data_IF_769067652074
#
_entry.id   IF_769067652074
#
_cell.length_a   1.000
_cell.length_b   1.000
_cell.length_c   1.000
_cell.angle_alpha   90.00
_cell.angle_beta   90.00
_cell.angle_gamma   90.00
#
_symmetry.space_group_name_H-M   'P 1'
#
loop_
_entity.id
_entity.type
_entity.pdbx_description
1 polymer ?
#
# COMPACT_ATOMS: atom_id res chain seq x y z
N UNK A 1 -25.74 -22.73 -22.09
CA UNK A 1 -24.10 -22.39 -21.85
C UNK A 1 -24.23 -20.69 -21.65
N UNK A 2 -24.18 -19.91 -20.92
CA UNK A 2 -24.34 -18.88 -20.64
C UNK A 2 -22.90 -17.92 -21.49
N UNK A 3 -22.53 -17.37 -22.67
CA UNK A 3 -21.63 -17.04 -23.30
C UNK A 3 -20.94 -15.99 -22.68
N UNK A 4 -19.79 -15.98 -21.59
CA UNK A 4 -19.31 -14.80 -20.93
C UNK A 4 -19.02 -13.70 -22.05
N UNK A 5 -18.16 -14.46 -23.61
CA UNK A 5 -17.52 -13.45 -24.24
C UNK A 5 -18.65 -12.43 -24.58
N UNK A 6 -19.71 -12.36 -24.45
CA UNK A 6 -20.70 -11.30 -25.06
C UNK A 6 -21.40 -10.48 -23.72
N UNK A 7 -20.69 -10.70 -22.26
CA UNK A 7 -20.87 -9.88 -21.23
C UNK A 7 -19.93 -8.70 -21.41
N UNK A 8 -20.29 -7.86 -20.47
CA UNK A 8 -19.31 -6.01 -20.54
C UNK A 8 -18.49 -6.54 -19.64
N UNK A 9 -17.11 -6.17 -19.85
CA UNK A 9 -16.18 -6.58 -18.99
C UNK A 9 -16.50 -6.06 -17.03
N UNK A 10 -17.34 -5.39 -16.44
CA UNK A 10 -17.79 -5.09 -15.59
C UNK A 10 -19.11 -6.59 -14.63
N UNK A 11 -19.44 -7.33 -15.94
CA UNK A 11 -20.02 -7.85 -15.09
C UNK A 11 -19.30 -9.05 -15.61
N UNK A 12 -18.80 -9.93 -16.35
CA UNK A 12 -17.38 -10.87 -16.22
C UNK A 12 -16.94 -10.55 -14.61
N UNK A 13 -16.11 -9.36 -14.45
CA UNK A 13 -15.53 -9.25 -13.42
C UNK A 13 -16.44 -9.47 -11.97
N UNK A 14 -18.02 -9.15 -11.88
CA UNK A 14 -18.63 -9.48 -10.65
C UNK A 14 -18.89 -10.95 -10.76
N UNK A 15 -18.98 -11.71 -11.86
CA UNK A 15 -19.82 -13.24 -11.88
C UNK A 15 -18.39 -13.55 -11.60
N UNK A 16 -17.21 -13.74 -11.73
CA UNK A 16 -15.83 -14.04 -11.28
C UNK A 16 -15.20 -14.25 -9.64
N UNK A 17 -15.62 -13.00 -9.53
CA UNK A 17 -15.96 -12.77 -7.42
C UNK A 17 -16.80 -13.78 -7.28
N UNK A 18 -18.11 -13.53 -7.30
CA UNK A 18 -19.57 -13.97 -7.28
C UNK A 18 -19.04 -16.01 -7.38
N UNK A 19 -18.21 -16.72 -8.09
CA UNK A 19 -17.46 -17.89 -8.28
C UNK A 19 -16.55 -18.20 -7.55
N UNK A 20 -15.41 -16.92 -7.25
CA UNK A 20 -14.85 -17.24 -6.44
C UNK A 20 -15.06 -17.48 -5.15
N UNK A 21 -16.13 -16.98 -4.81
CA UNK A 21 -16.70 -16.51 -3.10
C UNK A 21 -17.59 -18.51 -2.89
N UNK A 22 -18.12 -18.48 -4.11
CA UNK A 22 -18.76 -19.68 -4.41
C UNK A 22 -17.90 -20.76 -3.79
N UNK A 23 -17.01 -20.82 -4.54
CA UNK A 23 -15.59 -22.18 -4.68
C UNK A 23 -15.00 -21.87 -3.40
N UNK A 24 -15.12 -20.54 -2.54
CA UNK A 24 -15.26 -20.66 -1.06
C UNK A 24 -15.06 -21.41 -0.27
N UNK A 25 -16.60 -21.09 -0.46
CA UNK A 25 -17.51 -21.04 0.29
C UNK A 25 -18.40 -23.16 0.39
N UNK A 26 -17.78 -23.44 -0.73
CA UNK A 26 -17.71 -24.95 -0.64
C UNK A 26 -16.78 -25.59 -0.21
N UNK A 27 -15.48 -25.12 -0.55
CA UNK A 27 -14.35 -25.62 0.30
C UNK A 27 -14.33 -25.57 1.56
N UNK A 28 -15.15 -24.32 2.22
CA UNK A 28 -15.07 -24.43 3.81
C UNK A 28 -16.15 -25.42 4.21
N UNK A 29 -17.15 -25.61 3.49
CA UNK A 29 -18.15 -26.81 4.23
C UNK A 29 -17.09 -28.21 4.04
N UNK A 30 -16.37 -28.41 2.94
CA UNK A 30 -16.06 -29.93 2.64
C UNK A 30 -14.73 -29.67 3.83
N UNK A 31 -14.05 -29.15 3.85
CA UNK A 31 -13.01 -29.36 4.68
C UNK A 31 -13.25 -28.42 5.87
N UNK A 32 -14.15 -28.40 6.42
CA UNK A 32 -14.52 -27.56 7.59
C UNK A 32 -13.31 -26.25 8.53
N UNK A 33 -12.93 -25.65 7.66
CA UNK A 33 -12.00 -24.52 7.61
C UNK A 33 -12.94 -23.20 7.24
N UNK A 34 -12.82 -22.84 8.88
CA UNK A 34 -14.19 -21.67 8.94
C UNK A 34 -13.44 -20.16 8.70
N UNK A 35 -12.21 -20.43 9.06
CA UNK A 35 -11.04 -19.05 8.54
C UNK A 35 -11.11 -18.72 7.22
N UNK A 36 -11.36 -19.36 6.13
CA UNK A 36 -11.56 -19.02 4.63
C UNK A 36 -12.14 -17.83 4.22
N UNK A 37 -13.71 -17.53 4.98
CA UNK A 37 -14.05 -16.72 4.68
C UNK A 37 -14.89 -15.54 5.68
N UNK A 38 -13.74 -15.73 6.68
CA UNK A 38 -14.20 -14.93 7.86
C UNK A 38 -13.86 -13.56 7.58
N UNK A 39 -14.37 -12.71 8.61
CA UNK A 39 -14.16 -11.69 8.42
C UNK A 39 -12.74 -10.59 8.83
N UNK A 40 -11.77 -12.19 9.88
CA UNK A 40 -10.76 -11.58 10.01
C UNK A 40 -9.71 -11.95 8.62
N UNK A 41 -10.05 -12.81 8.10
CA UNK A 41 -9.24 -13.47 7.09
C UNK A 41 -9.56 -12.25 5.69
N UNK A 42 -10.79 -11.41 5.45
CA UNK A 42 -10.73 -10.42 4.49
C UNK A 42 -10.03 -9.28 5.16
N UNK A 43 -10.10 -9.03 6.33
CA UNK A 43 -9.76 -7.56 7.01
C UNK A 43 -8.20 -7.78 6.59
N UNK A 44 -7.50 -8.74 7.09
CA UNK A 44 -5.97 -8.97 6.58
C UNK A 44 -5.53 -8.91 5.36
N UNK A 45 -6.58 -9.46 4.61
CA UNK A 45 -6.31 -8.99 3.09
C UNK A 45 -6.36 -7.57 2.70
N UNK A 46 -7.44 -7.11 3.13
CA UNK A 46 -7.34 -5.43 2.23
C UNK A 46 -6.39 -4.98 3.13
N UNK A 47 -5.96 -4.67 4.53
CA UNK A 47 -4.81 -4.60 5.48
C UNK A 47 -3.33 -5.02 4.79
N UNK A 48 -3.25 -6.08 3.94
CA UNK A 48 -1.95 -6.52 3.54
C UNK A 48 -1.88 -5.73 2.03
N UNK A 49 -2.97 -5.52 1.00
CA UNK A 49 -2.91 -4.72 0.08
C UNK A 49 -2.92 -3.63 -0.37
N UNK A 50 -2.93 -2.73 0.58
CA UNK A 50 -2.94 -1.53 0.60
C UNK A 50 -1.49 -0.84 0.19
N UNK A 51 0.06 -1.54 1.11
CA UNK A 51 1.35 -0.98 0.61
C UNK A 51 1.66 -1.92 -0.68
N UNK A 52 0.83 -2.58 -1.32
CA UNK A 52 0.86 -3.18 -2.59
C UNK A 52 0.40 -2.43 -3.72
N UNK A 53 -0.95 -1.72 -3.41
CA UNK A 53 -1.77 -0.69 -3.86
C UNK A 53 -0.66 0.07 -4.45
N UNK A 54 -0.26 0.65 -2.75
CA UNK A 54 0.69 2.26 -3.00
C UNK A 54 1.62 1.99 -3.43
N UNK A 55 2.51 1.03 -3.66
CA UNK A 55 4.04 0.76 -4.37
C UNK A 55 3.43 1.07 -6.11
N UNK A 56 2.46 0.05 -6.71
CA UNK A 56 1.55 -0.03 -7.88
C UNK A 56 1.34 1.60 -8.23
N UNK A 57 1.02 2.04 -7.44
CA UNK A 57 0.18 3.52 -7.74
C UNK A 57 1.66 4.35 -7.93
N UNK A 58 2.76 4.10 -7.28
CA UNK A 58 4.13 5.31 -7.20
C UNK A 58 4.52 4.32 -8.91
N UNK A 59 4.81 3.08 -9.01
CA UNK A 59 5.31 2.50 -10.29
C UNK A 59 4.43 3.40 -11.60
N UNK A 60 3.05 3.57 -11.36
CA UNK A 60 1.86 4.12 -12.62
C UNK A 60 2.18 5.50 -12.65
N UNK A 61 2.93 5.85 -11.61
CA UNK A 61 3.28 7.67 -12.03
C UNK A 61 4.78 7.50 -12.71
N UNK A 62 5.75 6.53 -12.35
CA UNK A 62 7.05 6.64 -12.65
C UNK A 62 6.92 6.21 -14.18
N UNK A 63 6.54 5.39 -14.45
CA UNK A 63 6.61 4.54 -15.52
C UNK A 63 5.41 5.66 -16.94
N UNK A 64 4.79 6.54 -16.56
CA UNK A 64 4.14 7.07 -17.26
C UNK A 64 4.61 8.62 -17.57
N UNK A 65 5.59 8.64 -16.60
CA UNK A 65 6.68 9.91 -17.30
C UNK A 65 7.66 9.23 -17.99
N UNK A 66 8.10 8.00 -18.26
CA UNK A 66 8.87 7.63 -18.68
C UNK A 66 10.37 7.04 -18.46
N UNK A 67 10.14 6.56 -16.89
CA UNK A 67 11.04 5.93 -16.11
C UNK A 67 10.48 5.06 -15.23
N UNK A 68 10.98 3.40 -15.48
CA UNK A 68 11.15 2.53 -15.20
C UNK A 68 11.27 2.38 -13.58
N UNK A 69 10.95 2.76 -12.48
CA UNK A 69 11.52 2.41 -10.81
C UNK A 69 11.25 1.31 -10.52
N UNK A 70 12.41 0.22 -10.09
CA UNK A 70 12.54 -0.99 -10.15
C UNK A 70 12.80 -1.00 -7.81
N UNK A 71 13.31 0.64 -8.12
CA UNK A 71 13.69 0.80 -6.53
C UNK A 71 12.27 1.04 -5.51
N UNK A 72 11.47 1.05 -6.39
CA UNK A 72 10.11 0.90 -5.29
C UNK A 72 10.69 -0.14 -3.64
N UNK A 73 10.82 -1.09 -3.40
CA UNK A 73 11.14 -2.04 -2.02
C UNK A 73 12.31 -0.73 -1.30
N UNK A 74 13.20 -0.89 -1.83
CA UNK A 74 13.88 0.09 -1.34
C UNK A 74 13.42 1.75 -0.60
N UNK A 75 12.67 2.23 -1.30
CA UNK A 75 12.00 3.03 -0.91
C UNK A 75 10.75 3.36 0.39
N UNK A 76 10.08 2.15 0.09
CA UNK A 76 8.63 1.23 1.24
C UNK A 76 9.57 0.94 2.69
N UNK A 77 10.89 0.17 2.42
CA UNK A 77 11.90 0.10 3.27
C UNK A 77 12.41 1.67 4.22
N UNK A 78 12.66 2.73 3.45
CA UNK A 78 12.94 4.22 4.08
C UNK A 78 11.77 4.30 4.79
N UNK A 79 10.51 4.87 4.19
CA UNK A 79 9.29 4.63 4.35
C UNK A 79 9.08 4.25 5.77
N UNK A 80 9.21 2.80 5.58
CA UNK A 80 8.52 2.07 6.83
C UNK A 80 9.53 2.54 8.20
N UNK A 81 11.00 2.61 7.84
CA UNK A 81 11.81 3.26 8.99
C UNK A 81 11.25 4.84 9.39
N UNK A 82 11.30 5.58 8.68
CA UNK A 82 11.26 7.07 8.60
C UNK A 82 9.72 7.30 9.64
N UNK A 83 8.47 6.38 8.71
CA UNK A 83 7.32 6.50 9.58
C UNK A 83 7.27 5.45 11.19
N UNK A 84 8.31 4.75 11.31
CA UNK A 84 8.30 4.06 12.51
C UNK A 84 9.30 5.21 13.79
N UNK A 85 10.21 5.93 13.12
CA UNK A 85 10.67 6.52 13.92
C UNK A 85 10.87 7.83 14.16
N UNK A 86 9.88 8.42 13.42
CA UNK A 86 8.85 10.16 13.84
C UNK A 86 7.53 9.59 14.15
N UNK A 87 6.88 8.24 13.80
CA UNK A 87 5.66 8.02 14.58
C UNK A 87 5.36 7.98 15.59
N UNK A 88 6.83 7.16 16.03
CA UNK A 88 6.82 6.84 17.84
C UNK A 88 7.07 8.20 18.66
N UNK A 89 7.31 9.12 18.01
CA UNK A 89 7.98 10.55 18.67
C UNK A 89 7.07 11.35 18.83
N UNK A 90 6.06 11.78 17.60
CA UNK A 90 5.34 12.68 16.80
C UNK A 90 3.72 12.32 16.73
N UNK A 91 3.61 10.91 16.93
CA UNK A 91 2.84 10.01 16.56
C UNK A 91 1.94 10.04 14.90
N UNK A 92 1.12 9.01 15.02
CA UNK A 92 0.99 8.19 13.60
C UNK A 92 1.08 9.31 12.49
N UNK A 93 0.45 10.00 12.48
CA UNK A 93 0.14 10.88 11.01
C UNK A 93 1.65 11.99 11.18
N UNK A 94 1.94 11.96 11.78
CA UNK A 94 3.47 12.36 11.84
C UNK A 94 4.45 11.83 11.14
N UNK A 95 4.49 10.17 11.50
CA UNK A 95 5.15 8.98 10.81
C UNK A 95 4.54 8.88 9.19
N UNK A 96 3.35 8.85 9.51
CA UNK A 96 3.29 8.74 7.95
C UNK A 96 3.44 9.75 6.49
N UNK A 97 3.42 11.17 6.84
CA UNK A 97 4.36 12.34 6.12
C UNK A 97 5.60 12.03 6.04
N UNK A 98 6.73 11.56 7.73
CA UNK A 98 7.94 11.35 7.41
C UNK A 98 8.32 10.15 6.50
N UNK A 99 7.60 9.40 6.22
CA UNK A 99 7.47 7.95 5.44
C UNK A 99 7.24 8.15 4.22
N UNK A 100 6.70 9.22 3.86
CA UNK A 100 6.09 9.61 2.43
C UNK A 100 7.14 10.41 2.28
N UNK A 101 7.90 11.41 2.49
CA UNK A 101 9.26 12.08 2.32
C UNK A 101 10.47 11.43 2.31
N UNK A 102 10.68 10.36 3.70
CA UNK A 102 11.63 9.44 3.45
C UNK A 102 11.88 8.32 1.50
N UNK A 103 10.74 7.92 1.61
CA UNK A 103 10.42 7.24 0.25
C UNK A 103 10.67 7.84 -0.71
N UNK A 104 10.54 9.56 -0.78
CA UNK A 104 10.78 10.53 -1.90
C UNK A 104 12.01 11.03 -1.53
N UNK A 105 13.45 10.78 -0.90
CA UNK A 105 14.41 10.92 -0.84
C UNK A 105 15.25 9.56 -1.52
N UNK A 106 14.49 8.66 -0.89
CA UNK A 106 14.98 7.64 -2.18
C UNK A 106 15.00 7.19 -3.35
N UNK A 107 13.70 8.04 -4.02
CA UNK A 107 13.49 8.35 -5.33
C UNK A 107 13.76 9.50 -6.08
N UNK A 108 14.55 10.54 -5.50
CA UNK A 108 15.23 11.46 -6.01
C UNK A 108 16.86 10.95 -5.42
N UNK A 109 17.36 9.69 -5.37
CA UNK A 109 18.60 9.17 -5.65
C UNK A 109 18.17 8.56 -6.99
N UNK A 110 17.38 7.44 -7.03
CA UNK A 110 17.10 6.99 -8.42
C UNK A 110 16.46 8.08 -9.19
N UNK A 111 15.93 9.02 -9.15
CA UNK A 111 15.87 10.06 -10.33
C UNK A 111 17.36 10.61 -10.56
N UNK A 112 17.78 11.51 -9.74
CA UNK A 112 19.54 11.97 -10.14
C UNK A 112 19.94 10.98 -10.90
N UNK A 113 20.28 9.71 -11.08
CA UNK A 113 21.07 8.61 -11.26
C UNK A 113 20.48 8.69 -12.84
N UNK A 114 18.87 8.16 -12.92
CA UNK A 114 18.54 7.83 -14.38
C UNK A 114 18.03 8.90 -15.45
N UNK A 115 17.64 9.94 -14.50
CA UNK A 115 16.79 11.30 -15.09
C UNK A 115 18.56 12.22 -15.80
N UNK A 116 19.12 12.69 -14.90
CA UNK A 116 20.12 13.61 -14.60
C UNK A 116 21.29 12.35 -15.32
N UNK A 117 21.77 11.71 -14.96
CA UNK A 117 23.10 11.12 -15.61
C UNK A 117 22.61 9.58 -16.43
N UNK A 118 21.07 9.90 -16.72
CA UNK A 118 20.93 8.73 -18.27
C UNK A 118 21.62 6.99 -17.39
N UNK A 119 21.65 6.87 -15.88
CA UNK A 119 21.93 5.81 -15.89
C UNK A 119 20.87 4.43 -15.94
N UNK A 120 20.88 3.41 -16.46
CA UNK A 120 19.88 2.35 -16.50
C UNK A 120 19.15 2.04 -15.49
N UNK A 121 17.67 2.18 -15.92
CA UNK A 121 16.62 1.97 -14.25
C UNK A 121 16.55 1.03 -13.73
N UNK A 122 17.27 -0.29 -14.25
CA UNK A 122 17.05 -1.47 -13.36
C UNK A 122 17.98 -1.11 -12.57
N UNK A 123 19.60 -0.96 -13.02
CA UNK A 123 20.84 -1.04 -12.02
C UNK A 123 20.42 0.08 -11.09
N UNK A 124 20.19 1.15 -11.75
CA UNK A 124 19.76 2.17 -10.50
C UNK A 124 18.66 1.53 -9.68
N UNK A 125 17.58 1.28 -9.47
CA UNK A 125 16.51 0.82 -9.02
C UNK A 125 17.45 -0.35 -7.85
N UNK A 126 17.72 -1.37 -8.35
CA UNK A 126 18.67 -2.23 -7.61
C UNK A 126 19.78 -2.17 -6.86
N UNK A 127 20.30 -0.91 -7.34
CA UNK A 127 21.37 0.18 -6.27
C UNK A 127 20.06 0.89 -4.86
N UNK A 128 19.24 1.38 -4.88
CA UNK A 128 18.66 2.13 -4.55
C UNK A 128 17.77 1.07 -3.44
N UNK A 129 17.78 -0.06 -3.87
CA UNK A 129 17.54 -1.01 -2.60
C UNK A 129 18.38 -1.96 -2.10
N UNK A 130 19.26 -1.86 -2.31
CA UNK A 130 20.70 -2.14 -1.81
C UNK A 130 20.41 -1.20 -0.50
N UNK A 131 21.16 0.03 -1.35
CA UNK A 131 21.81 1.31 0.10
C UNK A 131 20.63 1.32 0.60
N UNK A 132 19.40 1.43 0.54
CA UNK A 132 17.98 1.40 1.32
C UNK A 132 18.27 1.01 2.60
N UNK A 133 18.29 -0.58 2.46
CA UNK A 133 18.47 -1.54 3.54
C UNK A 133 19.91 -1.22 4.41
N UNK A 134 20.94 -0.68 3.74
CA UNK A 134 22.18 -0.57 4.30
C UNK A 134 22.41 0.58 5.56
N UNK A 135 21.62 1.90 5.06
CA UNK A 135 21.30 3.05 5.29
C UNK A 135 20.02 2.91 6.41
N UNK A 136 19.20 2.15 6.60
CA UNK A 136 18.23 1.92 7.12
C UNK A 136 18.62 1.23 8.50
N UNK A 137 19.48 0.53 8.36
CA UNK A 137 20.21 -0.67 9.09
C UNK A 137 21.06 0.03 10.41
N UNK A 138 22.30 1.14 9.74
CA UNK A 138 22.80 1.87 10.09
C UNK A 138 22.54 3.29 10.69
N UNK A 139 21.10 3.89 10.96
CA UNK A 139 20.56 4.78 11.32
C UNK A 139 19.75 4.11 12.58
N UNK A 140 19.46 2.78 12.10
CA UNK A 140 18.56 1.99 13.49
C UNK A 140 19.64 1.95 14.51
N UNK A 141 21.30 1.65 13.98
CA UNK A 141 21.97 1.45 15.04
C UNK A 141 22.59 2.72 15.96
N UNK A 142 22.75 3.65 14.60
CA UNK A 142 23.11 5.10 15.30
C UNK A 142 21.85 5.70 16.47
N UNK A 143 20.76 5.65 16.09
CA UNK A 143 19.49 6.48 16.74
C UNK A 143 18.95 5.54 17.68
N UNK A 144 18.97 4.51 17.95
CA UNK A 144 18.37 3.73 18.56
C UNK A 144 19.64 3.13 20.08
N UNK A 145 20.33 3.94 19.78
CA UNK A 145 21.58 3.44 20.93
C UNK A 145 21.06 3.82 22.78
N UNK A 146 20.44 4.62 22.94
CA UNK A 146 19.93 5.04 24.13
C UNK A 146 18.63 4.31 25.04
N UNK A 147 18.42 3.07 25.09
CA UNK A 147 18.17 2.21 26.34
C UNK A 147 16.19 2.65 26.04
N UNK A 148 15.66 3.50 24.97
CA UNK A 148 14.02 3.19 25.16
C UNK A 148 14.20 2.31 23.76
N UNK A 149 14.47 1.41 23.04
CA UNK A 149 13.96 0.77 21.87
C UNK A 149 14.45 -0.79 22.35
N UNK A 150 13.65 -1.54 21.99
CA UNK A 150 13.81 -3.32 22.15
C UNK A 150 14.64 -4.01 21.37
N UNK A 151 15.72 -2.66 20.96
CA UNK A 151 17.18 -3.24 20.00
C UNK A 151 17.21 -2.38 18.84
N UNK A 152 18.27 -2.79 17.95
CA UNK A 152 18.57 -1.92 16.72
C UNK A 152 17.99 -2.19 15.94
N UNK A 153 17.11 -3.51 15.87
CA UNK A 153 16.01 -3.88 14.87
C UNK A 153 14.69 -3.35 14.73
N UNK A 154 14.26 -3.17 16.07
CA UNK A 154 12.66 -2.38 16.42
C UNK A 154 13.08 -1.16 16.65
N UNK A 155 10.99 0.03 16.12
CA UNK A 155 11.28 0.79 17.07
C UNK A 155 10.11 0.85 18.00
N UNK A 156 10.21 1.67 18.92
CA UNK A 156 8.90 1.76 20.08
C UNK A 156 8.13 1.69 19.20
N UNK A 157 6.52 1.67 19.95
CA UNK A 157 5.20 1.46 19.39
C UNK A 157 4.73 2.63 19.04
N UNK A 158 4.66 2.57 17.91
CA UNK A 158 3.37 3.67 17.36
C UNK A 158 1.76 3.78 17.80
N UNK A 159 1.32 4.87 18.48
CA UNK A 159 0.01 4.94 18.58
C UNK A 159 -0.82 4.21 17.14
N UNK A 160 -2.07 3.43 17.43
CA UNK A 160 -2.46 2.88 17.00
C UNK A 160 -3.58 4.20 16.17
N UNK A 161 -4.05 4.17 14.55
CA UNK A 161 -4.74 4.78 13.92
C UNK A 161 -5.90 4.41 14.28
N UNK A 162 -6.92 5.45 14.55
CA UNK A 162 -8.55 4.48 14.86
C UNK A 162 -8.86 4.12 13.19
N UNK A 163 -9.84 3.20 13.80
CA UNK A 163 -10.91 1.98 12.83
C UNK A 163 -12.44 2.84 12.92
N UNK A 164 -12.84 2.73 11.56
CA UNK A 164 -14.17 3.43 11.38
C UNK A 164 -14.91 2.34 10.95
N UNK A 165 -15.86 1.63 10.98
CA UNK A 165 -16.79 0.70 9.83
C UNK A 165 -17.54 1.53 9.26
N UNK A 166 -17.96 1.21 8.20
CA UNK A 166 -18.66 2.05 7.07
C UNK A 166 -19.84 2.18 7.91
N UNK A 167 -20.42 3.23 7.74
CA UNK A 167 -22.14 3.50 8.37
C UNK A 167 -23.17 2.63 8.06
N UNK A 168 -24.05 2.19 8.38
CA UNK A 168 -25.36 1.19 8.18
C UNK A 168 -25.04 -0.16 8.06
N UNK A 169 -23.80 -0.09 7.12
CA UNK A 169 -23.66 -1.39 6.31
C UNK A 169 -22.37 -2.67 7.70
N UNK A 170 -21.78 -1.86 8.23
CA UNK A 170 -20.48 -2.66 9.22
C UNK A 170 -20.47 -1.63 10.84
N UNK A 171 -21.40 -1.22 11.10
CA UNK A 171 -21.57 -0.55 12.54
C UNK A 171 -20.56 0.89 12.46
N UNK A 172 -20.50 1.72 11.47
CA UNK A 172 -19.28 2.37 11.68
C UNK A 172 -20.09 4.23 12.42
N UNK A 173 -19.05 4.90 13.11
CA UNK A 173 -19.65 5.34 13.80
C UNK A 173 -20.08 7.12 12.98
N UNK A 174 -21.00 7.90 12.98
CA UNK A 174 -21.35 9.23 12.22
C UNK A 174 -21.33 10.02 13.42
N UNK A 175 -20.65 11.24 13.61
CA UNK A 175 -21.07 12.42 14.54
C UNK A 175 -21.54 11.76 16.26
N UNK A 176 -21.01 10.09 16.38
CA UNK A 176 -21.43 9.70 17.59
C UNK A 176 -22.42 9.32 17.70
N UNK A 177 -23.22 9.00 16.81
CA UNK A 177 -24.35 7.97 16.69
C UNK A 177 -23.76 6.49 15.67
N UNK A 178 -23.91 5.49 16.52
CA UNK A 178 -23.36 3.95 16.04
C UNK A 178 -24.37 3.46 14.92
N UNK A 179 -24.10 3.12 13.90
CA UNK A 179 -24.75 2.80 13.21
C UNK A 179 -24.90 1.12 13.09
N UNK A 180 -26.05 0.85 13.13
CA UNK A 180 -26.68 -0.69 12.88
C UNK A 180 -25.58 -1.48 11.84
N UNK A 181 -25.49 -3.02 12.28
CA UNK A 181 -24.22 -3.71 11.31
C UNK A 181 -25.19 -4.84 10.76
N UNK A 182 -25.56 -4.30 9.79
CA UNK A 182 -26.42 -4.83 8.87
C UNK A 182 -25.60 -5.88 8.39
N UNK A 183 -24.25 -6.26 8.02
CA UNK A 183 -23.74 -7.17 7.23
C UNK A 183 -23.36 -8.34 8.59
N UNK A 184 -22.72 -8.04 9.97
CA UNK A 184 -22.88 -8.60 10.83
C UNK A 184 -23.84 -9.42 10.98
N UNK A 185 -25.05 -8.99 10.84
CA UNK A 185 -26.41 -9.80 11.86
C UNK A 185 -26.42 -10.73 10.33
N UNK A 186 -25.90 -10.65 9.24
CA UNK A 186 -26.67 -11.67 7.64
C UNK A 186 -25.35 -12.64 7.78
N UNK A 187 -24.39 -12.02 8.61
CA UNK A 187 -23.01 -13.21 8.75
C UNK A 187 -23.68 -14.33 9.44
N UNK A 188 -23.74 -13.85 10.66
CA UNK A 188 -24.22 -14.49 11.77
C UNK A 188 -25.77 -15.41 11.51
N UNK A 189 -25.83 -15.71 10.45
CA UNK A 189 -27.56 -16.47 10.19
C UNK A 189 -26.88 -17.91 9.61
N UNK A 190 -25.42 -17.49 9.26
CA UNK A 190 -24.31 -19.08 8.87
C UNK A 190 -25.28 -19.88 7.47
N UNK A 191 -25.85 -19.06 6.80
CA UNK A 191 -26.86 -19.89 5.59
C UNK A 191 -25.34 -20.00 4.86
N UNK A 192 -25.43 -20.91 3.64
CA UNK A 192 -24.76 -21.45 2.85
C UNK A 192 -24.38 -20.11 1.86
N UNK A 193 -22.92 -19.61 1.76
CA UNK A 193 -22.78 -18.59 0.40
C UNK A 193 -22.81 -17.08 1.24
N UNK A 194 -24.14 -16.85 1.47
CA UNK A 194 -24.75 -15.87 1.91
C UNK A 194 -24.27 -15.35 2.88
N UNK A 195 -23.90 -15.99 4.19
CA UNK A 195 -22.90 -15.62 4.98
C UNK A 195 -21.76 -15.52 4.82
N UNK A 196 -21.16 -15.91 3.85
CA UNK A 196 -19.46 -16.17 3.57
C UNK A 196 -19.66 -15.09 2.53
N UNK A 197 -20.47 -14.10 1.66
CA UNK A 197 -20.42 -13.21 0.78
C UNK A 197 -20.18 -11.89 2.14
N UNK A 198 -21.65 -12.14 3.03
CA UNK A 198 -21.51 -11.01 3.99
C UNK A 198 -20.69 -10.83 5.16
N UNK A 199 -19.78 -11.99 5.22
CA UNK A 199 -18.46 -11.95 5.84
C UNK A 199 -16.94 -11.62 5.44
N UNK A 200 -16.89 -11.44 4.15
CA UNK A 200 -15.87 -10.99 3.64
C UNK A 200 -16.02 -9.65 3.36
N UNK A 201 -17.61 -8.76 2.69
CA UNK A 201 -18.30 -7.43 2.79
C UNK A 201 -17.37 -7.05 4.45
N UNK A 202 -18.50 -7.38 5.32
CA UNK A 202 -17.86 -7.15 6.54
C UNK A 202 -16.82 -6.63 6.52
N UNK A 203 -15.88 -7.76 6.05
CA UNK A 203 -14.25 -7.57 6.61
C UNK A 203 -13.61 -6.25 5.79
N UNK A 204 -13.97 -6.14 4.72
CA UNK A 204 -13.58 -4.94 3.66
C UNK A 204 -14.39 -3.69 4.77
N UNK A 205 -14.92 -3.76 5.11
CA UNK A 205 -15.91 -2.54 5.18
C UNK A 205 -16.01 -2.31 7.03
N UNK A 206 -15.47 -2.78 8.07
CA UNK A 206 -16.26 -3.23 9.35
C UNK A 206 -15.34 -1.95 10.44
N UNK A 207 -13.57 -2.30 10.48
CA UNK A 207 -12.75 -1.81 11.29
C UNK A 207 -11.47 -1.55 9.74
N UNK A 208 -12.22 -0.42 9.05
CA UNK A 208 -10.80 -0.09 8.32
C UNK A 208 -10.37 1.04 9.26
N UNK A 209 -8.86 1.18 9.06
CA UNK A 209 -8.13 2.68 9.47
C UNK A 209 -8.48 3.76 8.40
N UNK A 210 -8.67 4.90 9.31
CA UNK A 210 -8.68 5.66 8.11
C UNK A 210 -7.67 5.79 6.89
N UNK A 211 -6.32 5.35 7.31
CA UNK A 211 -4.69 5.73 6.02
C UNK A 211 -6.07 4.39 5.53
N UNK A 212 -6.03 3.29 5.28
CA UNK A 212 -6.80 2.54 4.44
C UNK A 212 -7.47 3.22 3.78
N UNK A 213 -8.38 4.03 4.05
CA UNK A 213 -9.77 4.96 3.44
C UNK A 213 -9.28 5.73 2.38
N UNK A 214 -7.32 6.59 3.28
CA UNK A 214 -6.84 7.57 2.39
C UNK A 214 -6.60 6.65 1.14
N UNK A 215 -6.05 5.67 1.51
CA UNK A 215 -4.86 4.94 0.51
C UNK A 215 -6.25 4.20 -0.80
N UNK A 216 -7.47 3.73 -0.35
CA UNK A 216 -8.38 3.70 -1.21
C UNK A 216 -8.66 4.54 -2.23
N UNK A 217 -8.79 5.47 -1.44
CA UNK A 217 -9.43 7.08 -2.21
C UNK A 217 -8.20 7.59 -2.64
N UNK A 218 -7.29 7.47 -2.74
CA UNK A 218 -5.89 7.84 -3.44
C UNK A 218 -5.46 7.15 -4.94
N UNK A 219 -6.42 5.71 -5.44
CA UNK A 219 -6.47 4.93 -6.37
C UNK A 219 -7.24 5.86 -7.49
N UNK A 220 -8.44 6.07 -7.11
CA UNK A 220 -9.84 6.88 -8.40
C UNK A 220 -9.06 8.59 -8.57
N UNK A 221 -8.26 9.02 -7.18
CA UNK A 221 -7.68 9.85 -7.53
C UNK A 221 -6.36 10.16 -8.25
N UNK A 222 -5.49 9.05 -8.11
CA UNK A 222 -4.43 8.98 -9.13
C UNK A 222 -5.41 8.73 -10.64
N UNK A 223 -5.96 8.63 -10.83
CA UNK A 223 -6.47 7.95 -12.09
C UNK A 223 -7.22 9.27 -12.58
N UNK A 224 -7.93 10.21 -12.03
CA UNK A 224 -8.70 11.27 -12.30
C UNK A 224 -7.44 12.56 -12.20
N UNK A 225 -6.74 12.46 -11.33
CA UNK A 225 -5.26 13.41 -11.56
C UNK A 225 -4.45 12.95 -12.72
N UNK A 226 -4.24 11.79 -12.76
CA UNK A 226 -3.08 11.31 -14.19
C UNK A 226 -4.41 11.73 -15.60
N UNK A 227 -5.35 11.55 -15.85
CA UNK A 227 -6.07 11.43 -17.31
C UNK A 227 -6.96 13.14 -17.17
N UNK A 228 -7.25 13.56 -16.28
CA UNK A 228 -7.88 14.69 -16.14
C UNK A 228 -7.09 15.74 -15.99
N UNK A 229 -6.20 15.98 -15.57
CA UNK A 229 -4.99 17.14 -15.07
C UNK A 229 -4.28 17.66 -16.19
N UNK A 230 -4.06 18.90 -16.16
CA UNK A 230 -2.90 19.32 -17.12
C UNK A 230 -1.62 18.79 -16.94
N UNK A 231 -1.04 19.01 -15.34
CA UNK A 231 -0.23 18.02 -14.91
C UNK A 231 -0.07 16.90 -15.47
N UNK A 232 -1.03 16.25 -15.44
CA UNK A 232 -0.62 14.57 -15.83
C UNK A 232 -1.00 13.89 -17.49
N UNK A 233 -1.24 15.24 -17.94
CA UNK A 233 -1.08 15.32 -19.35
C UNK A 233 -0.05 15.60 -19.74
N UNK A 234 0.91 16.73 -19.34
CA UNK A 234 2.42 16.93 -19.15
C UNK A 234 3.18 15.89 -19.08
N UNK A 235 2.92 14.90 -17.68
CA UNK A 235 3.86 14.25 -17.68
C UNK A 235 3.72 13.13 -18.83
N UNK A 236 2.20 12.34 -19.18
CA UNK A 236 2.26 10.94 -19.83
C UNK A 236 2.67 11.69 -21.76
N UNK A 237 2.64 13.04 -21.36
CA UNK A 237 3.45 13.36 -22.64
C UNK A 237 5.07 13.39 -22.85
N UNK A 238 5.21 13.79 -21.56
CA UNK A 238 7.10 13.27 -21.26
C UNK A 238 7.40 12.59 -21.34
N UNK A 239 6.56 11.30 -21.16
CA UNK A 239 7.11 9.92 -21.42
C UNK A 239 6.78 9.03 -22.65
N UNK A 240 5.82 9.76 -23.04
CA UNK A 240 5.63 8.69 -24.70
C UNK A 240 6.00 9.38 -25.37
N UNK A 241 6.30 10.81 -25.95
CA UNK A 241 7.08 11.54 -27.05
C UNK A 241 7.37 12.90 -26.46
N UNK A 242 9.16 12.52 -25.53
CA UNK A 242 9.48 13.59 -25.16
C UNK A 242 10.13 14.35 -25.69
N UNK A 243 10.64 14.09 -26.79
CA UNK A 243 11.18 15.46 -28.20
C UNK A 243 9.30 16.53 -28.31
N UNK A 244 8.27 15.63 -28.68
CA UNK A 244 7.48 16.33 -29.26
C UNK A 244 7.05 17.08 -28.21
N UNK A 245 6.79 16.56 -26.68
CA UNK A 245 6.71 17.13 -25.48
C UNK A 245 7.30 18.95 -25.63
N UNK A 246 8.41 18.26 -25.74
CA UNK A 246 9.80 19.48 -25.70
C UNK A 246 9.51 20.93 -26.43
N UNK A 247 9.49 20.21 -27.77
CA UNK A 247 8.81 21.19 -28.83
C UNK A 247 7.65 21.88 -28.55
N UNK A 248 6.81 21.78 -27.65
CA UNK A 248 5.43 22.08 -27.53
C UNK A 248 5.60 22.85 -25.97
N UNK A 249 6.85 23.18 -25.38
CA UNK A 249 7.54 23.98 -24.05
C UNK A 249 6.70 23.12 -23.09
N UNK A 250 7.37 21.95 -23.05
CA UNK A 250 6.96 21.07 -21.83
C UNK A 250 8.22 20.64 -21.52
N UNK A 251 8.54 20.97 -20.26
CA UNK A 251 10.19 21.00 -19.62
C UNK A 251 9.97 19.31 -19.10
N UNK A 252 10.55 18.30 -19.77
CA UNK A 252 10.66 16.91 -19.83
C UNK A 252 11.04 16.20 -18.42
N UNK A 253 12.14 17.02 -18.66
CA UNK A 253 13.14 16.84 -17.22
C UNK A 253 12.18 17.04 -15.78
N UNK A 254 11.41 18.18 -15.81
CA UNK A 254 11.16 18.48 -14.59
C UNK A 254 10.13 17.43 -14.73
N UNK A 255 8.78 17.51 -15.87
CA UNK A 255 8.00 16.02 -15.60
C UNK A 255 8.69 14.50 -14.83
N UNK A 256 9.66 14.28 -15.35
CA UNK A 256 10.18 12.93 -15.20
C UNK A 256 10.43 13.09 -13.34
N UNK A 257 11.15 13.63 -13.35
CA UNK A 257 11.22 13.62 -11.57
C UNK A 257 10.95 13.95 -10.96
N UNK A 258 8.95 15.10 -11.35
CA UNK A 258 8.41 15.02 -10.13
C UNK A 258 7.52 13.39 -10.26
N UNK A 259 7.59 12.70 -11.47
CA UNK A 259 6.79 11.32 -11.28
C UNK A 259 7.44 9.98 -11.04
N UNK A 260 9.10 10.33 -10.66
CA UNK A 260 9.59 9.44 -9.85
C UNK A 260 9.71 9.68 -8.56
N UNK A 261 9.84 11.08 -7.96
CA UNK A 261 9.56 11.75 -7.10
C UNK A 261 8.10 11.42 -6.18
N UNK A 262 6.92 11.36 -6.87
CA UNK A 262 5.24 10.82 -6.90
C UNK A 262 5.72 9.06 -6.50
N UNK A 263 6.16 8.51 -7.51
CA UNK A 263 6.40 7.74 -7.17
C UNK A 263 7.20 6.96 -5.60
N UNK A 264 8.57 7.72 -5.18
CA UNK A 264 9.03 6.91 -4.25
C UNK A 264 7.77 7.40 -2.64
N UNK A 265 7.42 8.90 -2.88
CA UNK A 265 6.24 9.03 -2.08
C UNK A 265 4.53 7.93 -2.03
N UNK A 266 4.73 7.92 -3.03
CA UNK A 266 3.50 6.23 -2.70
C UNK A 266 4.21 5.28 -1.98
N UNK A 267 5.45 4.61 -2.45
CA UNK A 267 6.31 3.36 -2.07
C UNK A 267 6.52 4.24 -0.51
N UNK A 268 7.09 5.19 -0.16
CA UNK A 268 7.17 5.77 1.38
C UNK A 268 5.78 5.30 1.98
N UNK A 269 4.64 5.64 1.75
CA UNK A 269 3.18 5.28 2.36
C UNK A 269 3.11 4.18 2.56
N UNK A 270 3.30 3.46 1.78
CA UNK A 270 3.40 2.13 1.69
C UNK A 270 3.69 1.44 2.89
N UNK A 271 5.12 1.78 2.92
CA UNK A 271 6.18 1.60 3.74
C UNK A 271 5.92 1.49 5.38
N UNK A 272 5.36 3.45 5.36
CA UNK A 272 4.62 3.78 6.71
C UNK A 272 3.72 3.29 7.20
N UNK A 273 2.27 2.75 6.58
CA UNK A 273 2.03 1.84 6.85
C UNK A 273 1.72 0.48 6.78
N UNK A 274 2.45 -0.06 6.67
CA UNK A 274 3.21 -0.93 7.30
C UNK A 274 3.75 -1.13 8.89
N UNK A 275 4.15 -0.22 8.51
CA UNK A 275 5.05 -0.01 10.48
C UNK A 275 4.42 0.69 11.40
N UNK A 276 3.01 1.21 10.43
CA UNK A 276 2.25 2.24 11.77
C UNK A 276 0.73 1.67 11.60
N UNK A 277 0.27 0.96 10.88
CA UNK A 277 -1.26 0.66 10.96
C UNK A 277 -0.94 -0.85 10.97
N UNK A 278 0.12 -1.45 10.07
CA UNK A 278 0.11 -3.47 10.30
C UNK A 278 0.43 -3.80 11.18
N UNK A 279 1.78 -3.47 11.45
CA UNK A 279 2.59 -3.61 12.78
C UNK A 279 2.54 -2.38 14.03
N UNK A 280 2.29 -1.80 13.89
CA UNK A 280 2.10 -0.91 14.92
C UNK A 280 3.78 -0.60 15.57
N UNK A 281 4.59 -0.64 14.52
CA UNK A 281 6.46 -0.62 15.13
C UNK A 281 6.86 -1.01 13.42
N UNK A 282 8.45 -0.21 13.57
CA UNK A 282 8.89 -0.85 12.45
C UNK A 282 10.36 -1.85 13.19
N UNK A 283 9.89 -2.68 11.94
CA UNK A 283 10.91 -4.17 12.59
C UNK A 283 11.78 -4.69 11.42
N UNK A 284 13.09 -4.67 11.37
CA UNK A 284 13.84 -5.16 10.60
C UNK A 284 13.69 -6.19 10.21
N UNK A 285 13.62 -7.05 8.81
CA UNK A 285 13.25 -8.57 9.09
C UNK A 285 14.32 -8.78 9.29
N UNK A 286 14.48 -10.00 10.20
CA UNK A 286 15.67 -10.54 11.12
C UNK A 286 15.56 -12.07 9.96
N UNK A 287 16.66 -12.14 9.25
CA UNK A 287 17.00 -13.44 8.32
C UNK A 287 17.42 -14.12 9.31
N UNK A 288 17.95 -14.23 10.74
CA UNK A 288 18.27 -14.31 11.76
C UNK A 288 17.37 -15.46 12.24
N UNK A 289 15.79 -15.06 12.57
CA UNK A 289 15.14 -16.36 13.13
C UNK A 289 14.58 -17.45 12.69
N UNK A 290 14.36 -17.26 11.64
CA UNK A 290 14.31 -18.49 10.56
C UNK A 290 15.04 -19.53 10.81
N UNK A 291 16.25 -19.36 11.20
CA UNK A 291 17.46 -20.47 12.14
C UNK A 291 17.06 -21.16 12.75
N UNK A 292 16.56 -20.40 14.04
CA UNK A 292 16.61 -20.95 15.48
C UNK A 292 15.24 -21.64 15.89
N UNK A 293 14.28 -21.52 15.22
CA UNK A 293 13.56 -22.98 15.07
C UNK A 293 13.03 -23.71 14.16
N UNK A 294 14.45 -24.76 13.88
CA UNK A 294 14.51 -25.71 12.93
C UNK A 294 15.66 -26.33 13.53
N UNK A 295 15.71 -26.19 14.91
CA UNK A 295 16.07 -27.09 16.13
C UNK A 295 15.99 -27.65 17.28
N UNK A 296 14.47 -27.70 17.15
CA UNK A 296 13.87 -28.85 18.20
C UNK A 296 13.15 -29.77 17.72
#
# INVERSE_FOLDING_TARGET
>A
MLNLSNLGKPARLTIYAFSLVFGLSVIRKITGATDLTSVGTASAALLLSVPIAMAALGGLFSERAGVVNIGLEGMMIMGAWGGGFIGSKHGPWAGLLAGIFMGAVGALIHAIATVGFGVDHVVSGVAVNIIAAGLVRYFSTILYKNGTWLGPSQSPDVESIGTNGLPILSGGNIFGWKSPDLLGTIAAKNWFFVSDLFSILRGLTGEVSYVTMIAIALVPFSYWFLWHTAFGLRLRSAGEAPTAAESLGVNVYKMKYAGVLISGGFAGLGGAFLAIVAANHYQEADRKSTRLNSSH
#
